data_IF_838199053889
#
_entry.id   IF_838199053889
#
_cell.length_a   1.000
_cell.length_b   1.000
_cell.length_c   1.000
_cell.angle_alpha   90.00
_cell.angle_beta   90.00
_cell.angle_gamma   90.00
#
_symmetry.space_group_name_H-M   'P 1'
#
loop_
_entity.id
_entity.type
_entity.pdbx_description
1 polymer ?
#
# COMPACT_ATOMS: atom_id res chain seq x y z
N UNK A 1 -54.70 4.47 65.06
CA UNK A 1 -53.25 3.73 64.90
C UNK A 1 -52.24 4.55 65.15
N UNK A 2 -51.57 4.50 65.55
CA UNK A 2 -50.21 5.09 66.03
C UNK A 2 -48.88 4.13 65.49
N UNK A 3 -47.95 5.20 65.54
CA UNK A 3 -46.52 5.04 64.63
C UNK A 3 -45.96 4.36 66.35
N UNK A 4 -45.48 3.52 66.50
CA UNK A 4 -44.75 2.77 67.66
C UNK A 4 -45.11 1.94 68.58
N UNK A 5 -44.51 0.87 69.15
CA UNK A 5 -44.92 0.29 70.30
C UNK A 5 -46.14 1.00 71.12
N UNK A 6 -46.90 1.02 71.41
CA UNK A 6 -48.00 1.63 72.44
C UNK A 6 -48.44 1.31 73.55
N UNK A 7 -48.32 1.35 74.70
CA UNK A 7 -49.65 0.47 75.41
C UNK A 7 -51.00 1.17 75.62
N UNK A 8 -52.25 0.61 76.07
CA UNK A 8 -53.26 1.02 76.32
C UNK A 8 -53.22 2.85 76.72
N UNK A 9 -52.62 2.84 77.49
CA UNK A 9 -53.01 4.10 78.35
C UNK A 9 -52.14 5.19 77.71
N UNK A 10 -51.08 4.86 76.60
CA UNK A 10 -50.17 5.89 75.78
C UNK A 10 -51.21 6.37 74.79
N UNK A 11 -51.51 4.92 74.48
CA UNK A 11 -52.48 5.49 73.43
C UNK A 11 -53.50 6.62 73.13
N UNK A 12 -54.22 6.94 74.04
CA UNK A 12 -55.18 7.74 74.60
C UNK A 12 -54.81 9.46 73.80
N UNK A 13 -53.18 9.54 73.75
CA UNK A 13 -52.87 10.88 73.87
C UNK A 13 -51.84 11.18 72.18
N UNK A 14 -52.16 9.68 71.77
CA UNK A 14 -50.95 9.74 70.02
C UNK A 14 -51.88 9.08 69.24
N UNK A 15 -52.44 8.64 69.34
CA UNK A 15 -54.04 8.12 68.04
C UNK A 15 -54.29 8.62 67.26
N UNK A 16 -54.04 8.41 65.82
CA UNK A 16 -54.97 8.87 65.00
C UNK A 16 -55.91 8.05 64.43
N UNK A 17 -56.89 8.66 64.34
CA UNK A 17 -58.43 8.37 63.85
C UNK A 17 -58.43 7.20 62.64
N UNK A 18 -58.97 6.17 62.46
CA UNK A 18 -58.52 5.51 61.48
C UNK A 18 -60.35 5.75 60.87
N UNK A 19 -60.12 6.21 59.60
CA UNK A 19 -61.25 6.06 58.59
C UNK A 19 -61.54 5.07 57.76
N UNK A 20 -61.99 4.41 58.29
CA UNK A 20 -62.38 2.41 58.22
C UNK A 20 -61.86 1.43 59.38
N UNK A 21 -61.39 0.11 58.28
CA UNK A 21 -60.66 -0.65 58.53
C UNK A 21 -58.73 -1.20 58.31
N UNK A 22 -58.60 0.34 57.76
CA UNK A 22 -57.21 -0.10 57.00
C UNK A 22 -56.48 1.64 57.52
N UNK A 23 -55.08 0.90 57.54
CA UNK A 23 -54.10 2.05 57.47
C UNK A 23 -52.93 1.78 56.72
N UNK A 24 -51.94 2.71 56.26
CA UNK A 24 -51.09 2.60 55.16
C UNK A 24 -49.54 2.87 55.97
N UNK A 25 -48.95 1.95 56.25
CA UNK A 25 -47.26 1.99 56.50
C UNK A 25 -46.80 2.71 55.75
N UNK A 26 -45.47 3.81 55.81
CA UNK A 26 -45.01 4.35 54.44
C UNK A 26 -43.54 4.06 55.41
N UNK A 27 -43.14 3.72 56.59
CA UNK A 27 -41.78 3.68 57.24
C UNK A 27 -41.80 2.67 58.03
N UNK A 28 -40.67 1.73 57.58
CA UNK A 28 -40.24 0.44 58.67
C UNK A 28 -40.20 1.22 59.91
N UNK A 29 -41.09 0.63 61.13
CA UNK A 29 -41.26 0.77 62.26
C UNK A 29 -42.71 -0.24 62.36
N UNK A 30 -42.41 -0.35 64.09
CA UNK A 30 -43.67 -0.94 64.90
C UNK A 30 -44.82 0.03 64.74
N UNK A 31 -46.40 -0.55 64.51
CA UNK A 31 -47.44 0.19 64.86
C UNK A 31 -48.29 -0.13 65.36
N UNK A 32 -48.94 0.57 66.35
CA UNK A 32 -50.16 0.02 67.54
C UNK A 32 -51.14 0.20 67.02
N UNK A 33 -52.51 -0.64 67.03
CA UNK A 33 -53.95 -0.06 66.35
C UNK A 33 -54.20 -0.68 67.94
N UNK A 34 -55.27 0.62 68.44
CA UNK A 34 -56.25 0.53 69.35
C UNK A 34 -57.42 0.23 69.02
N UNK A 35 -58.46 -0.46 69.59
CA UNK A 35 -59.55 -0.79 69.12
C UNK A 35 -60.43 -0.72 70.44
N UNK A 36 -61.41 -0.17 70.93
CA UNK A 36 -62.60 -0.18 71.74
C UNK A 36 -63.83 -0.35 71.34
N UNK A 37 -65.07 -1.67 72.22
CA UNK A 37 -65.93 -1.70 71.80
C UNK A 37 -67.32 -0.93 72.09
N UNK A 38 -68.22 -1.61 71.86
CA UNK A 38 -69.36 -0.24 72.47
C UNK A 38 -69.39 -0.87 74.05
N UNK A 39 -69.43 -1.39 74.63
CA UNK A 39 -69.32 -1.93 76.03
C UNK A 39 -67.97 -0.74 76.68
N UNK A 40 -67.41 -0.38 76.45
CA UNK A 40 -66.07 0.19 76.40
C UNK A 40 -65.09 -0.67 76.99
N UNK A 41 -64.81 -2.13 76.44
CA UNK A 41 -63.86 -2.96 76.17
C UNK A 41 -62.98 -2.37 75.36
N UNK A 42 -61.36 -2.56 76.11
CA UNK A 42 -60.20 -1.73 74.64
C UNK A 42 -59.20 -2.90 74.91
N UNK A 43 -58.43 -2.75 73.52
CA UNK A 43 -57.31 -3.17 73.20
C UNK A 43 -56.46 -2.73 72.32
N UNK A 44 -55.04 -3.11 72.77
CA UNK A 44 -54.10 -2.53 71.65
C UNK A 44 -53.09 -3.64 71.02
N UNK A 45 -53.47 -3.92 69.38
CA UNK A 45 -52.35 -5.16 68.98
C UNK A 45 -51.08 -3.82 68.28
N UNK A 46 -50.24 -4.39 67.90
CA UNK A 46 -49.24 -4.21 67.14
C UNK A 46 -48.70 -5.15 66.25
N UNK A 47 -48.22 -4.46 65.40
CA UNK A 47 -47.74 -5.16 64.25
C UNK A 47 -46.18 -4.63 63.97
N UNK A 48 -44.83 -4.96 63.51
CA UNK A 48 -44.04 -4.63 62.94
C UNK A 48 -43.87 -4.96 61.41
N UNK A 49 -43.57 -3.64 60.70
CA UNK A 49 -43.12 -3.63 59.10
C UNK A 49 -41.53 -3.05 58.85
N UNK A 50 -41.25 -4.28 58.24
CA UNK A 50 -39.85 -3.72 58.59
C UNK A 50 -39.12 -4.13 56.68
N UNK A 51 -39.77 -3.70 55.70
CA UNK A 51 -39.33 -4.14 54.30
C UNK A 51 -40.40 -3.49 53.65
N UNK A 52 -40.12 -2.17 53.59
CA UNK A 52 -40.50 -1.42 52.93
C UNK A 52 -39.33 -0.51 52.49
N UNK A 53 -38.99 -0.35 50.97
CA UNK A 53 -37.59 0.55 50.50
C UNK A 53 -38.10 1.20 49.27
N UNK A 54 -38.16 2.04 49.36
CA UNK A 54 -38.61 3.26 48.70
C UNK A 54 -37.53 3.83 47.64
N UNK A 55 -35.70 3.26 48.04
CA UNK A 55 -35.26 4.02 47.74
C UNK A 55 -34.47 3.61 46.01
N UNK A 56 -34.36 3.87 44.86
CA UNK A 56 -34.00 3.10 44.31
C UNK A 56 -32.05 3.08 44.03
N UNK A 57 -31.96 1.92 43.56
CA UNK A 57 -30.66 1.23 43.41
C UNK A 57 -29.74 2.25 42.67
N UNK A 58 -28.12 2.20 43.37
CA UNK A 58 -27.43 3.19 42.36
C UNK A 58 -26.39 2.28 41.58
N UNK A 59 -26.25 2.25 40.15
CA UNK A 59 -25.37 1.53 39.41
C UNK A 59 -24.51 2.53 38.26
N UNK A 60 -23.12 1.96 38.47
CA UNK A 60 -21.97 2.48 37.95
C UNK A 60 -21.39 1.32 36.61
N UNK A 61 -20.66 1.56 35.60
CA UNK A 61 -19.90 1.29 34.99
C UNK A 61 -18.71 1.50 34.81
N UNK A 62 -17.64 0.60 34.97
CA UNK A 62 -15.93 0.76 34.30
C UNK A 62 -15.94 -0.04 33.13
N UNK A 63 -14.67 0.55 32.42
CA UNK A 63 -14.65 0.25 30.93
C UNK A 63 -12.77 0.30 30.84
N UNK A 64 -12.42 -1.35 30.79
CA UNK A 64 -10.57 -1.59 30.55
C UNK A 64 -10.60 -1.96 29.10
N UNK A 65 -9.57 -1.43 28.81
CA UNK A 65 -8.98 -1.57 27.42
C UNK A 65 -7.69 -0.40 27.22
N UNK A 66 -7.37 -0.52 26.32
CA UNK A 66 -6.12 0.28 25.79
C UNK A 66 -6.85 1.48 25.25
N UNK A 67 -6.47 2.63 25.67
CA UNK A 67 -7.13 3.83 24.50
C UNK A 67 -6.28 4.03 23.66
N UNK A 68 -7.09 4.22 22.35
CA UNK A 68 -6.22 5.29 21.21
C UNK A 68 -6.59 6.25 21.22
N UNK A 69 -6.60 7.00 20.05
CA UNK A 69 -6.79 8.05 19.57
C UNK A 69 -8.56 8.46 19.37
N UNK A 70 -9.12 9.77 19.71
CA UNK A 70 -10.38 9.94 19.60
C UNK A 70 -10.97 9.03 20.72
N UNK A 71 -10.41 8.72 21.90
CA UNK A 71 -11.77 7.92 22.44
C UNK A 71 -11.89 6.59 22.08
N UNK A 72 -11.23 6.09 21.13
CA UNK A 72 -11.61 4.43 20.82
C UNK A 72 -10.44 3.93 21.28
N UNK A 73 -10.83 2.47 21.23
CA UNK A 73 -10.10 1.04 21.98
C UNK A 73 -9.48 0.58 21.24
N UNK A 74 -7.58 0.68 21.21
CA UNK A 74 -7.61 0.04 20.15
C UNK A 74 -6.91 -1.69 20.34
N UNK A 75 -7.96 -2.03 21.70
CA UNK A 75 -7.27 -3.17 22.02
C UNK A 75 -9.36 -3.90 22.38
N UNK A 76 -10.02 -4.73 22.36
CA UNK A 76 -10.92 -5.48 22.77
C UNK A 76 -11.28 -4.56 24.12
N UNK A 77 -11.77 -3.72 24.81
CA UNK A 77 -12.94 -3.33 25.55
C UNK A 77 -13.82 -3.90 26.07
N UNK A 78 -13.69 -4.17 28.14
CA UNK A 78 -14.01 -4.99 28.68
C UNK A 78 -15.38 -3.98 29.61
N UNK A 79 -16.29 -4.19 29.56
CA UNK A 79 -17.15 -3.20 30.85
C UNK A 79 -17.75 -4.19 32.17
N UNK A 80 -17.67 -3.36 32.85
CA UNK A 80 -17.83 -3.82 34.75
C UNK A 80 -19.17 -3.48 35.03
N UNK A 81 -20.29 -3.70 35.57
CA UNK A 81 -21.34 -3.65 35.89
C UNK A 81 -20.80 -3.82 37.46
N UNK A 82 -21.49 -2.65 38.05
CA UNK A 82 -21.84 -2.82 39.47
C UNK A 82 -22.69 -2.05 40.19
N UNK A 83 -23.69 -2.45 41.44
CA UNK A 83 -24.72 -1.72 42.07
C UNK A 83 -24.91 -1.96 43.60
N UNK A 84 -25.30 -0.60 43.89
CA UNK A 84 -25.45 -0.85 45.47
C UNK A 84 -26.65 -0.42 45.57
N UNK A 85 -27.48 -1.22 46.89
CA UNK A 85 -28.61 -0.50 47.82
C UNK A 85 -28.32 -0.48 48.70
N UNK A 86 -28.43 0.09 49.72
CA UNK A 86 -28.93 0.27 51.49
C UNK A 86 -29.80 -0.10 52.06
N UNK A 87 -30.70 -0.73 51.53
CA UNK A 87 -32.14 -1.56 52.56
C UNK A 87 -32.25 -2.65 52.03
N UNK A 88 -32.88 -3.06 50.84
CA UNK A 88 -33.69 -4.10 50.12
C UNK A 88 -32.38 -5.07 49.43
N UNK A 89 -31.19 -3.96 49.22
CA UNK A 89 -30.14 -4.48 48.37
C UNK A 89 -30.47 -5.13 47.14
N UNK A 90 -29.34 -5.48 46.22
CA UNK A 90 -29.06 -5.54 44.79
C UNK A 90 -29.94 -6.84 44.44
N UNK A 91 -31.03 -6.59 43.58
CA UNK A 91 -31.63 -7.87 43.15
C UNK A 91 -30.95 -8.17 41.67
N UNK A 92 -30.79 -7.85 40.84
CA UNK A 92 -30.15 -7.79 40.18
C UNK A 92 -30.01 -6.68 38.45
N UNK A 93 -28.67 -6.88 38.41
CA UNK A 93 -28.53 -5.43 37.39
C UNK A 93 -28.68 -6.22 35.56
N UNK A 94 -29.42 -5.47 35.50
CA UNK A 94 -29.29 -5.42 33.37
C UNK A 94 -28.91 -4.38 32.26
N UNK A 95 -28.11 -4.94 31.25
CA UNK A 95 -27.63 -4.11 30.48
C UNK A 95 -28.24 -4.46 29.20
N UNK A 96 -28.38 -3.45 28.24
CA UNK A 96 -28.22 -3.69 26.69
C UNK A 96 -27.60 -2.80 25.71
N UNK A 97 -26.88 -3.77 24.73
CA UNK A 97 -26.09 -2.55 23.89
C UNK A 97 -26.95 -2.58 22.54
N UNK A 98 -26.47 -1.24 22.08
CA UNK A 98 -27.30 -0.56 20.24
C UNK A 98 -28.40 -1.24 20.59
N UNK A 99 -29.57 -0.55 21.73
CA UNK A 99 -30.91 -0.86 21.57
C UNK A 99 -31.46 -1.98 21.81
N UNK A 100 -30.95 -3.13 21.67
CA UNK A 100 -31.36 -4.49 22.02
C UNK A 100 -31.92 -5.11 22.85
N UNK A 101 -32.15 -6.20 23.03
CA UNK A 101 -32.78 -6.47 24.73
C UNK A 101 -32.00 -6.64 25.80
N UNK A 102 -33.21 -6.35 26.78
CA UNK A 102 -32.59 -6.22 28.25
C UNK A 102 -31.72 -7.71 28.34
N UNK A 103 -30.28 -7.70 28.98
CA UNK A 103 -29.93 -9.42 29.29
C UNK A 103 -29.92 -8.73 31.21
N UNK A 104 -29.91 -10.21 31.94
CA UNK A 104 -28.96 -9.92 32.71
C UNK A 104 -27.62 -9.83 33.52
N UNK A 105 -26.85 -9.13 33.78
CA UNK A 105 -25.52 -8.92 34.00
C UNK A 105 -25.34 -9.71 35.34
N UNK A 106 -24.26 -10.98 34.60
CA UNK A 106 -23.91 -11.64 35.68
C UNK A 106 -21.91 -11.72 35.42
N UNK A 107 -21.15 -11.17 34.48
CA UNK A 107 -19.77 -11.42 34.37
C UNK A 107 -19.97 -10.14 33.41
N UNK A 108 -18.20 -10.03 33.61
CA UNK A 108 -17.89 -8.32 32.50
C UNK A 108 -17.98 -8.93 31.17
N UNK A 109 -18.25 -7.76 30.31
CA UNK A 109 -18.92 -8.20 28.91
C UNK A 109 -17.98 -7.37 27.99
N UNK A 110 -16.99 -8.44 26.98
CA UNK A 110 -16.27 -7.74 26.14
C UNK A 110 -17.02 -7.37 24.94
N UNK A 111 -16.63 -6.05 24.08
CA UNK A 111 -17.26 -5.65 23.01
C UNK A 111 -15.83 -6.09 21.71
N UNK A 112 -16.19 -6.83 21.01
CA UNK A 112 -15.57 -7.48 19.88
C UNK A 112 -15.54 -7.11 18.76
N UNK A 113 -16.53 -5.94 18.98
CA UNK A 113 -17.38 -5.65 17.21
C UNK A 113 -16.40 -4.23 16.75
N UNK A 114 -15.73 -3.71 15.66
CA UNK A 114 -15.05 -2.33 15.61
C UNK A 114 -16.41 -1.77 15.47
N UNK A 115 -16.87 -0.51 16.17
CA UNK A 115 -17.91 0.12 16.18
C UNK A 115 -17.97 0.77 17.17
N UNK A 116 -18.98 1.43 17.16
CA UNK A 116 -19.32 2.80 17.94
C UNK A 116 -20.40 1.92 19.12
N UNK A 117 -20.50 1.51 20.27
CA UNK A 117 -21.36 0.83 21.42
C UNK A 117 -22.06 1.22 22.05
N UNK A 118 -23.16 1.39 21.87
CA UNK A 118 -24.10 2.36 23.28
C UNK A 118 -24.62 1.37 24.29
N UNK A 119 -23.85 1.65 24.97
CA UNK A 119 -23.96 0.31 25.93
C UNK A 119 -25.33 1.53 27.33
N UNK A 120 -26.31 0.29 27.31
CA UNK A 120 -26.87 0.98 28.40
C UNK A 120 -27.80 0.05 29.48
N UNK A 121 -27.52 0.75 30.70
CA UNK A 121 -27.57 -0.55 32.14
C UNK A 121 -28.44 0.33 32.84
N UNK A 122 -28.85 -0.37 33.60
CA UNK A 122 -30.26 0.01 35.24
C UNK A 122 -29.68 -1.17 36.43
N UNK A 123 -30.10 -1.31 37.62
CA UNK A 123 -30.61 -2.23 38.30
C UNK A 123 -31.54 -2.48 38.97
N UNK A 124 -32.32 -3.26 39.58
CA UNK A 124 -33.46 -3.83 40.24
C UNK A 124 -32.93 -3.93 41.69
N UNK A 125 -33.86 -3.72 42.98
CA UNK A 125 -33.58 -3.82 44.10
C UNK A 125 -34.62 -4.92 44.72
N UNK A 126 -34.41 -5.80 45.60
CA UNK A 126 -35.22 -6.94 46.01
C UNK A 126 -37.13 -6.09 46.69
N UNK A 127 -37.10 -5.22 46.52
CA UNK A 127 -38.52 -4.16 47.21
C UNK A 127 -39.14 -4.09 45.21
N UNK A 128 -38.31 -4.39 44.06
CA UNK A 128 -38.34 -4.08 43.11
C UNK A 128 -38.54 -2.48 42.72
N UNK A 129 -38.11 -1.73 43.55
CA UNK A 129 -37.20 -0.35 42.81
C UNK A 129 -35.87 -0.71 41.34
N UNK A 130 -36.34 0.19 40.66
CA UNK A 130 -35.59 0.65 39.64
C UNK A 130 -34.96 1.59 39.63
N UNK A 131 -33.33 1.39 39.64
CA UNK A 131 -32.33 2.86 38.98
C UNK A 131 -32.63 3.57 37.61
N UNK A 132 -32.59 4.60 37.19
CA UNK A 132 -32.42 5.40 36.57
C UNK A 132 -31.48 4.51 35.15
N UNK A 133 -31.95 4.33 33.99
CA UNK A 133 -31.11 4.30 33.18
C UNK A 133 -30.01 4.61 32.60
N UNK A 134 -28.45 4.48 32.68
CA UNK A 134 -27.39 4.81 32.59
C UNK A 134 -27.21 4.29 31.42
N UNK A 135 -26.28 5.23 29.99
CA UNK A 135 -25.81 5.03 29.05
C UNK A 135 -24.74 5.50 28.91
N UNK A 136 -23.59 4.67 28.55
CA UNK A 136 -21.78 4.89 28.27
C UNK A 136 -22.05 4.57 26.76
N UNK A 137 -20.75 5.52 25.76
CA UNK A 137 -20.52 5.05 24.53
C UNK A 137 -19.24 4.83 24.30
N UNK A 138 -19.15 3.47 24.08
CA UNK A 138 -18.08 2.81 24.23
C UNK A 138 -17.08 2.00 22.64
N UNK A 139 -16.92 3.40 21.96
CA UNK A 139 -16.13 3.30 20.44
C UNK A 139 -14.85 2.10 20.47
N UNK A 140 -14.60 0.90 19.92
CA UNK A 140 -13.78 -0.13 19.83
C UNK A 140 -13.32 -0.03 18.03
N UNK A 141 -11.82 -0.33 18.53
CA UNK A 141 -11.53 -0.85 17.10
C UNK A 141 -10.44 -0.76 16.89
N UNK A 142 -9.73 -2.52 16.51
CA UNK A 142 -8.78 -3.15 17.00
C UNK A 142 -7.97 -3.52 15.75
N UNK A 143 -8.82 -3.00 14.04
CA UNK A 143 -8.48 -3.76 13.08
C UNK A 143 -7.22 -2.56 12.77
N UNK A 144 -6.28 -2.69 12.30
CA UNK A 144 -5.56 -1.92 10.95
C UNK A 144 -5.91 -1.46 10.02
N UNK A 145 -5.73 -0.65 9.21
CA UNK A 145 -6.67 -0.38 7.83
C UNK A 145 -5.22 -1.22 6.68
N UNK A 146 -5.61 -1.65 5.79
CA UNK A 146 -5.31 -2.36 4.87
C UNK A 146 -4.98 -1.44 3.89
N UNK A 147 -3.59 -1.43 3.39
CA UNK A 147 -3.42 0.03 2.39
C UNK A 147 -2.90 -1.09 0.47
N UNK A 148 -3.24 -0.97 -0.29
CA UNK A 148 -2.59 -1.40 -1.53
C UNK A 148 -1.93 -0.49 -2.52
N UNK A 149 -1.20 -0.61 -3.44
CA UNK A 149 -0.50 0.18 -4.16
C UNK A 149 -0.78 -0.39 -5.83
N UNK A 150 -1.29 0.41 -6.82
CA UNK A 150 -1.25 0.19 -7.96
C UNK A 150 -0.56 1.05 -8.96
N UNK A 151 -0.06 0.51 -9.94
CA UNK A 151 0.64 1.36 -11.20
C UNK A 151 -0.50 1.39 -12.46
N UNK A 152 -0.31 2.15 -12.69
CA UNK A 152 -1.14 2.25 -14.52
C UNK A 152 -0.95 1.99 -15.45
N UNK A 153 0.75 1.15 -15.34
CA UNK A 153 1.38 0.50 -16.35
C UNK A 153 1.59 -0.57 -15.82
N UNK A 154 1.94 -1.48 -17.18
CA UNK A 154 2.49 -3.19 -16.61
C UNK A 154 3.99 -2.73 -16.48
N UNK A 155 5.03 -3.84 -15.98
CA UNK A 155 6.30 -4.00 -16.62
C UNK A 155 6.43 -4.47 -17.16
N UNK A 156 7.32 -4.11 -18.11
CA UNK A 156 8.35 -4.88 -19.31
C UNK A 156 8.51 -6.51 -18.13
N UNK A 157 8.78 -7.57 -19.04
CA UNK A 157 9.76 -8.78 -18.45
C UNK A 157 10.91 -8.70 -17.65
N UNK A 158 11.63 -7.70 -17.20
CA UNK A 158 12.88 -7.62 -16.40
C UNK A 158 12.25 -6.62 -14.99
N UNK A 159 10.99 -6.33 -14.96
CA UNK A 159 10.61 -5.41 -14.10
C UNK A 159 10.63 -3.82 -13.91
N UNK A 160 10.80 -3.49 -15.32
CA UNK A 160 11.02 -2.10 -15.81
C UNK A 160 10.12 -1.84 -16.18
N UNK A 161 10.19 -0.06 -16.09
CA UNK A 161 9.18 0.84 -17.40
C UNK A 161 10.45 1.94 -17.82
N UNK A 162 9.59 1.79 -19.20
CA UNK A 162 10.56 2.76 -20.25
C UNK A 162 9.83 4.39 -20.19
N UNK A 163 8.67 4.62 -19.46
CA UNK A 163 7.64 6.06 -19.36
C UNK A 163 7.80 6.52 -17.79
N UNK A 164 6.92 7.21 -17.41
CA UNK A 164 6.90 7.83 -16.31
C UNK A 164 5.89 6.63 -15.63
N UNK A 165 5.94 6.74 -14.29
CA UNK A 165 4.65 5.64 -13.58
C UNK A 165 3.74 6.35 -13.03
N UNK A 166 2.41 6.42 -12.68
CA UNK A 166 1.59 6.93 -11.69
C UNK A 166 1.30 5.69 -10.62
N UNK A 167 0.92 6.18 -9.16
CA UNK A 167 1.20 5.66 -8.05
C UNK A 167 -0.28 6.04 -7.91
N UNK A 168 -1.57 4.74 -7.82
CA UNK A 168 -2.64 4.92 -7.01
C UNK A 168 -2.19 4.11 -5.74
N UNK A 169 -2.85 4.59 -4.40
CA UNK A 169 -3.01 4.00 -3.32
C UNK A 169 -4.23 3.75 -3.14
N UNK A 170 -4.85 2.44 -2.27
CA UNK A 170 -6.29 2.57 -2.12
C UNK A 170 -6.58 1.89 -0.41
N UNK A 171 -6.85 2.28 -0.09
CA UNK A 171 -7.60 1.35 1.47
C UNK A 171 -8.73 0.92 2.12
N UNK A 172 -8.42 0.11 2.20
CA UNK A 172 -9.99 -0.70 3.13
C UNK A 172 -9.43 -1.19 4.42
N UNK A 173 -10.40 -0.40 5.46
CA UNK A 173 -10.84 0.23 6.55
C UNK A 173 -12.14 -0.20 6.80
N UNK A 174 -11.98 -0.57 8.21
CA UNK A 174 -13.46 -0.92 9.14
C UNK A 174 -13.42 -0.86 10.52
N UNK A 175 -14.26 0.61 11.06
CA UNK A 175 -14.02 1.04 12.23
C UNK A 175 -14.33 2.01 12.53
N UNK A 176 -12.85 3.20 12.68
CA UNK A 176 -12.62 4.00 13.47
C UNK A 176 -13.15 5.22 11.87
N UNK A 177 -12.26 4.56 11.02
CA UNK A 177 -12.25 5.21 9.45
C UNK A 177 -10.96 5.95 9.67
N UNK A 178 -10.43 5.99 8.36
CA UNK A 178 -8.96 6.59 8.01
C UNK A 178 -8.74 7.41 8.56
N UNK A 179 -7.91 8.03 8.92
CA UNK A 179 -7.31 8.98 9.69
C UNK A 179 -6.47 9.95 8.51
N UNK A 180 -5.24 8.85 8.36
CA UNK A 180 -4.08 9.68 7.21
C UNK A 180 -3.66 8.38 6.26
N UNK A 181 -3.31 8.34 4.95
CA UNK A 181 -2.50 7.72 4.17
C UNK A 181 -1.23 8.22 4.16
N UNK A 182 -0.26 7.89 3.64
CA UNK A 182 0.92 8.47 3.65
C UNK A 182 2.02 7.64 3.00
N UNK A 183 3.28 8.22 2.25
CA UNK A 183 3.98 7.14 1.63
C UNK A 183 5.23 8.09 1.60
N UNK A 184 6.34 7.31 1.46
CA UNK A 184 8.10 7.98 1.51
C UNK A 184 8.43 7.14 0.24
N UNK A 185 9.45 8.19 -0.13
CA UNK A 185 10.51 8.28 -1.22
C UNK A 185 11.90 7.97 -0.55
N UNK A 186 12.48 8.07 0.28
CA UNK A 186 13.22 7.79 0.82
C UNK A 186 14.00 7.07 2.27
N UNK A 187 13.69 5.97 1.95
CA UNK A 187 13.48 4.79 2.92
C UNK A 187 13.04 5.01 4.28
N UNK A 188 11.75 5.85 4.17
CA UNK A 188 10.65 6.10 5.72
C UNK A 188 10.98 7.19 6.64
N UNK A 189 12.25 7.94 5.81
CA UNK A 189 13.13 9.44 6.91
C UNK A 189 11.75 10.37 6.42
N UNK A 190 11.03 10.48 5.48
CA UNK A 190 10.05 11.96 5.37
C UNK A 190 9.01 10.85 5.00
N UNK A 191 7.56 10.82 5.59
CA UNK A 191 6.48 10.36 5.27
C UNK A 191 5.59 11.91 4.79
N UNK A 192 5.08 11.77 3.49
CA UNK A 192 4.56 12.52 2.75
C UNK A 192 2.73 12.49 2.65
N UNK A 193 1.94 13.33 3.00
CA UNK A 193 0.21 12.65 2.92
C UNK A 193 0.04 12.16 1.33
N UNK A 194 -0.82 11.27 1.33
CA UNK A 194 -1.35 10.81 0.07
C UNK A 194 -2.77 11.22 -0.35
N UNK A 195 -2.59 12.74 -0.52
CA UNK A 195 -3.88 13.13 -0.91
C UNK A 195 -4.62 12.66 -2.39
N UNK A 196 -3.47 12.60 -3.57
CA UNK A 196 -3.81 12.00 -4.40
C UNK A 196 -2.99 10.99 -5.15
N UNK A 197 -3.28 10.28 -6.78
CA UNK A 197 -1.81 9.61 -7.32
C UNK A 197 -1.19 10.86 -7.68
N UNK A 198 0.45 10.16 -7.68
CA UNK A 198 1.27 10.98 -8.15
C UNK A 198 2.35 10.16 -8.99
N UNK A 199 3.11 10.35 -9.77
CA UNK A 199 4.16 10.18 -10.96
C UNK A 199 5.49 10.13 -10.64
N UNK A 200 5.84 9.10 -10.67
CA UNK A 200 7.61 8.80 -10.29
C UNK A 200 7.91 8.57 -12.31
N UNK A 201 9.31 9.47 -11.98
CA UNK A 201 9.85 10.18 -13.29
C UNK A 201 10.88 8.89 -13.28
N UNK A 202 12.00 8.78 -14.19
CA UNK A 202 13.30 8.28 -14.64
C UNK A 202 13.95 7.94 -13.39
N UNK A 203 14.52 6.86 -12.79
CA UNK A 203 15.15 6.62 -11.78
C UNK A 203 14.53 5.44 -10.98
N UNK A 204 15.31 4.96 -9.79
CA UNK A 204 15.19 3.58 -9.43
C UNK A 204 14.07 4.12 -7.99
N UNK A 205 12.85 4.07 -7.49
CA UNK A 205 12.31 4.27 -6.48
C UNK A 205 11.56 3.07 -5.29
N UNK A 206 12.02 3.24 -4.36
CA UNK A 206 11.77 2.79 -3.51
C UNK A 206 10.35 3.12 -2.71
N UNK A 207 9.12 2.90 -2.80
CA UNK A 207 7.54 3.08 -2.45
C UNK A 207 7.51 3.00 -0.93
N UNK A 208 7.44 3.45 -0.36
CA UNK A 208 6.76 2.94 1.25
C UNK A 208 5.53 3.69 1.24
N UNK A 209 4.62 3.15 2.07
CA UNK A 209 3.43 3.13 2.06
C UNK A 209 2.20 2.80 3.40
N UNK A 210 1.86 3.27 4.06
CA UNK A 210 0.76 2.94 5.12
C UNK A 210 -0.44 3.85 5.59
N UNK A 211 -1.03 3.43 6.16
CA UNK A 211 -2.29 4.11 6.65
C UNK A 211 -2.33 3.93 8.36
N UNK A 212 -3.28 4.49 8.82
CA UNK A 212 -3.11 5.07 10.14
C UNK A 212 -4.83 5.70 9.99
N UNK A 213 -5.71 4.87 11.10
CA UNK A 213 -6.94 5.09 11.26
C UNK A 213 -7.30 6.23 12.61
N UNK A 214 -8.75 6.67 12.06
CA UNK A 214 -8.86 7.36 13.70
C UNK A 214 -8.80 6.49 15.41
N UNK A 215 -8.94 5.61 15.30
CA UNK A 215 -8.44 5.37 16.85
C UNK A 215 -7.24 4.83 16.64
N UNK A 216 -6.27 5.25 15.37
CA UNK A 216 -4.94 5.38 15.67
C UNK A 216 -4.13 3.81 15.48
N UNK A 217 -4.97 2.84 15.15
CA UNK A 217 -4.12 1.97 14.50
C UNK A 217 -3.26 2.23 13.17
N UNK A 218 -1.88 1.72 13.07
CA UNK A 218 -1.06 2.05 11.94
C UNK A 218 -0.78 0.79 11.50
N UNK A 219 -1.03 0.22 10.12
CA UNK A 219 -0.38 -0.76 9.20
C UNK A 219 0.96 -1.20 9.39
N UNK A 220 1.71 -1.91 9.01
CA UNK A 220 3.05 -1.82 9.11
C UNK A 220 3.96 -1.54 7.39
N UNK A 221 4.35 -0.88 7.71
CA UNK A 221 4.58 0.03 6.49
C UNK A 221 5.41 -1.32 5.20
N UNK A 222 4.54 -1.02 3.99
CA UNK A 222 4.85 -1.78 2.85
C UNK A 222 5.78 -1.13 1.90
N UNK A 223 6.39 -1.60 1.22
CA UNK A 223 7.32 -0.99 0.09
C UNK A 223 7.36 -1.89 -1.27
N UNK A 224 7.72 -1.25 -2.00
CA UNK A 224 7.23 -1.69 -3.36
C UNK A 224 8.60 -0.75 -4.25
N UNK A 225 9.51 -1.71 -5.14
CA UNK A 225 10.61 -1.25 -5.93
C UNK A 225 10.05 -0.84 -7.48
N UNK A 226 10.08 0.81 -7.98
CA UNK A 226 10.05 0.87 -9.28
C UNK A 226 10.74 1.55 -10.02
N UNK A 227 11.35 0.57 -11.10
CA UNK A 227 12.50 0.77 -11.96
C UNK A 227 12.13 1.97 -13.12
N UNK A 228 12.35 2.68 -13.57
CA UNK A 228 11.90 3.99 -14.77
C UNK A 228 13.43 3.90 -15.17
N UNK A 229 13.42 3.80 -16.44
CA UNK A 229 14.82 3.99 -17.40
C UNK A 229 13.81 4.56 -18.70
N UNK A 230 13.47 5.71 -19.37
CA UNK A 230 12.95 6.44 -20.03
C UNK A 230 14.05 6.59 -21.18
N UNK A 231 15.28 6.80 -20.89
CA UNK A 231 16.48 7.40 -21.92
C UNK A 231 16.59 6.44 -23.13
N UNK A 232 16.68 6.67 -24.19
CA UNK A 232 17.60 5.51 -25.21
C UNK A 232 18.62 5.78 -25.18
N UNK A 233 19.04 4.00 -25.32
CA UNK A 233 20.54 3.91 -25.75
C UNK A 233 20.58 4.69 -26.84
N UNK A 234 22.48 4.44 -26.64
CA UNK A 234 23.44 5.44 -27.43
C UNK A 234 24.21 4.10 -28.31
N UNK A 235 24.73 4.55 -29.75
CA UNK A 235 25.42 3.51 -30.41
C UNK A 235 25.94 4.31 -31.08
N UNK A 236 27.66 3.82 -31.03
CA UNK A 236 28.88 4.28 -32.22
C UNK A 236 29.15 3.20 -31.99
N UNK A 237 29.69 3.58 -33.77
CA UNK A 237 30.28 2.55 -34.55
C UNK A 237 31.84 3.09 -35.35
N UNK A 238 32.34 2.07 -35.01
CA UNK A 238 33.63 2.31 -35.71
C UNK A 238 34.15 1.09 -36.70
N UNK A 239 35.09 1.38 -38.02
CA UNK A 239 35.67 0.20 -38.79
C UNK A 239 37.36 0.37 -38.00
N UNK A 240 38.02 -0.93 -38.39
CA UNK A 240 39.41 -1.10 -39.02
C UNK A 240 39.03 -2.64 -39.87
N UNK A 241 39.91 -2.00 -40.84
CA UNK A 241 41.36 -0.66 -41.28
C UNK A 241 40.55 0.32 -42.06
N UNK A 242 40.87 1.27 -41.57
CA UNK A 242 39.79 2.84 -42.36
C UNK A 242 40.64 3.05 -43.68
N UNK A 243 41.94 2.50 -43.74
CA UNK A 243 42.32 2.54 -45.38
C UNK A 243 42.08 1.29 -46.44
N UNK A 244 42.12 1.61 -47.45
CA UNK A 244 41.55 0.33 -48.62
C UNK A 244 42.48 -1.26 -48.28
N UNK A 245 41.33 -1.78 -47.81
CA UNK A 245 41.56 -3.24 -48.21
C UNK A 245 41.48 -4.28 -49.08
N UNK A 246 41.61 -5.33 -49.83
CA UNK A 246 41.13 -6.41 -49.82
C UNK A 246 40.49 -7.61 -49.22
N UNK A 247 40.52 -7.38 -47.78
CA UNK A 247 40.09 -7.95 -46.72
C UNK A 247 39.07 -8.11 -46.15
N UNK A 248 38.11 -8.57 -44.87
CA UNK A 248 37.48 -8.12 -44.43
C UNK A 248 37.86 -7.02 -43.34
N UNK A 249 36.44 -5.82 -43.25
CA UNK A 249 36.39 -4.58 -42.67
C UNK A 249 35.89 -5.17 -41.24
N UNK A 250 36.62 -5.29 -40.06
CA UNK A 250 35.75 -5.47 -38.39
C UNK A 250 34.98 -4.05 -38.33
N UNK A 251 33.89 -3.96 -37.47
CA UNK A 251 32.77 -3.31 -37.12
C UNK A 251 33.18 -3.27 -35.81
N UNK A 252 33.30 -2.11 -35.18
CA UNK A 252 33.20 -2.18 -33.64
C UNK A 252 32.03 -0.99 -33.08
N UNK A 253 31.05 -2.26 -32.57
CA UNK A 253 30.11 -1.33 -31.75
C UNK A 253 30.54 -0.66 -30.46
N UNK A 254 30.02 0.24 -29.63
CA UNK A 254 29.73 0.48 -28.56
C UNK A 254 28.35 1.54 -27.98
N UNK A 255 28.21 0.51 -27.11
CA UNK A 255 26.59 1.23 -26.80
C UNK A 255 26.10 1.52 -25.24
N UNK A 256 25.82 2.31 -25.19
CA UNK A 256 25.85 2.50 -23.78
C UNK A 256 24.08 2.57 -23.43
N UNK A 257 23.11 1.88 -22.26
CA UNK A 257 21.82 2.31 -22.05
C UNK A 257 21.69 3.00 -20.94
N UNK A 258 22.15 3.97 -20.56
CA UNK A 258 22.14 5.43 -19.43
C UNK A 258 20.58 4.98 -19.15
N UNK A 259 21.13 4.61 -17.26
CA UNK A 259 19.97 3.97 -16.38
C UNK A 259 19.81 2.88 -16.36
N UNK A 260 20.00 1.59 -17.65
CA UNK A 260 19.82 0.54 -17.67
C UNK A 260 20.97 -0.06 -18.26
N UNK A 261 20.68 -1.79 -17.99
CA UNK A 261 21.71 -2.49 -19.06
C UNK A 261 21.45 -2.67 -19.92
N UNK A 262 22.29 -2.64 -21.28
CA UNK A 262 22.10 -3.02 -22.45
C UNK A 262 21.38 -4.89 -22.82
N UNK A 263 20.53 -5.26 -22.84
CA UNK A 263 19.82 -6.41 -22.90
C UNK A 263 20.40 -7.50 -24.06
N UNK A 264 20.21 -6.54 -24.85
CA UNK A 264 20.25 -7.11 -26.83
C UNK A 264 21.00 -6.06 -27.76
N UNK A 265 21.59 -6.58 -28.44
CA UNK A 265 22.67 -5.86 -29.26
C UNK A 265 21.96 -7.01 -30.85
N UNK A 266 21.97 -6.37 -31.68
CA UNK A 266 21.87 -6.85 -33.20
C UNK A 266 22.23 -6.13 -33.97
N UNK A 267 23.02 -7.04 -35.26
CA UNK A 267 22.95 -6.18 -36.97
C UNK A 267 22.51 -6.99 -38.18
N UNK A 268 23.24 -5.81 -39.10
CA UNK A 268 22.42 -6.74 -40.59
C UNK A 268 22.93 -6.01 -41.20
N UNK A 269 23.38 -6.22 -42.47
CA UNK A 269 23.51 -5.17 -43.74
C UNK A 269 22.29 -4.81 -44.28
N UNK A 270 22.84 -3.59 -44.46
CA UNK A 270 21.61 -2.21 -45.05
C UNK A 270 20.90 -1.13 -44.26
N UNK A 271 20.69 -0.15 -44.98
CA UNK A 271 19.88 0.71 -43.90
C UNK A 271 18.68 0.43 -43.21
N UNK A 272 18.51 -0.11 -42.02
CA UNK A 272 17.34 -0.61 -41.08
C UNK A 272 17.06 0.32 -40.17
N UNK A 273 15.50 0.50 -39.97
CA UNK A 273 14.70 0.73 -39.11
C UNK A 273 14.97 0.18 -37.86
N UNK A 274 14.44 0.73 -36.41
CA UNK A 274 13.90 0.03 -35.33
C UNK A 274 12.34 -1.09 -36.03
N UNK A 275 11.80 -1.01 -36.93
CA UNK A 275 10.57 -2.14 -37.02
C UNK A 275 11.59 -2.94 -38.05
N UNK A 276 12.77 -3.26 -38.82
CA UNK A 276 12.91 -3.97 -39.35
C UNK A 276 13.59 -5.24 -38.68
N UNK A 277 14.51 -4.83 -37.58
CA UNK A 277 14.67 -5.78 -35.62
C UNK A 277 13.90 -6.47 -35.79
N UNK A 278 12.41 -5.93 -35.49
CA UNK A 278 11.58 -6.99 -35.30
C UNK A 278 11.66 -8.32 -35.69
N UNK A 279 11.81 -8.83 -37.45
CA UNK A 279 11.70 -10.21 -37.91
C UNK A 279 13.14 -10.15 -38.94
N UNK A 280 14.16 -9.60 -38.30
CA UNK A 280 15.70 -9.80 -39.03
C UNK A 280 16.42 -9.45 -38.15
N UNK A 281 18.43 -9.36 -38.07
CA UNK A 281 19.16 -8.93 -37.45
C UNK A 281 19.85 -10.57 -37.10
N UNK A 282 21.00 -10.25 -36.82
CA UNK A 282 21.94 -11.15 -36.28
C UNK A 282 22.09 -10.79 -34.91
N UNK A 283 22.13 -11.27 -33.88
CA UNK A 283 22.30 -10.88 -32.42
C UNK A 283 23.97 -10.82 -32.17
N UNK A 284 24.59 -10.07 -31.75
CA UNK A 284 25.94 -9.42 -31.83
C UNK A 284 26.26 -10.43 -30.24
N UNK A 285 27.64 -11.36 -30.20
CA UNK A 285 28.08 -12.09 -29.27
C UNK A 285 29.52 -11.08 -29.26
N UNK A 286 29.60 -9.87 -28.26
CA UNK A 286 30.57 -9.48 -28.35
C UNK A 286 30.57 -7.69 -28.55
N UNK A 287 31.55 -7.29 -28.85
CA UNK A 287 32.03 -5.99 -29.33
C UNK A 287 31.69 -5.67 -30.64
N UNK A 288 32.11 -6.80 -32.00
CA UNK A 288 32.52 -6.25 -32.83
C UNK A 288 31.91 -7.59 -34.23
N UNK A 289 31.69 -7.18 -35.23
CA UNK A 289 31.27 -7.82 -36.44
C UNK A 289 32.26 -7.72 -37.86
N UNK A 290 32.23 -8.56 -38.84
CA UNK A 290 32.77 -8.29 -39.99
C UNK A 290 31.84 -8.36 -41.24
N UNK A 291 32.51 -6.80 -42.15
CA UNK A 291 31.69 -6.76 -43.11
C UNK A 291 32.70 -7.28 -44.45
N UNK A 292 32.40 -7.70 -45.53
CA UNK A 292 32.67 -8.15 -46.06
C UNK A 292 32.27 -7.66 -47.84
N UNK A 293 31.58 -6.53 -47.51
CA UNK A 293 30.87 -5.94 -48.78
C UNK A 293 31.16 -4.24 -48.78
N UNK A 294 30.80 -3.42 -49.59
CA UNK A 294 31.36 -1.57 -49.64
C UNK A 294 29.18 -1.41 -49.55
N UNK A 295 29.07 -1.53 -48.33
CA UNK A 295 27.77 -1.56 -47.75
C UNK A 295 27.40 -1.26 -46.67
N UNK A 296 26.20 -0.07 -45.98
CA UNK A 296 25.52 0.27 -45.13
C UNK A 296 25.23 -0.93 -44.17
N UNK A 297 25.95 -0.80 -42.80
CA UNK A 297 25.26 -1.93 -41.96
C UNK A 297 24.88 -0.86 -40.54
N UNK A 298 23.70 -1.61 -40.37
CA UNK A 298 22.65 -1.42 -39.34
C UNK A 298 22.48 -2.05 -37.76
N UNK A 299 23.21 -1.11 -37.06
CA UNK A 299 22.92 -2.02 -34.86
C UNK A 299 22.17 -1.67 -34.64
N UNK A 300 21.34 -2.52 -34.45
CA UNK A 300 20.10 -2.51 -33.28
C UNK A 300 20.74 -2.53 -31.78
N UNK A 301 19.98 -1.42 -30.41
CA UNK A 301 20.23 -2.16 -29.21
C UNK A 301 19.06 -1.95 -28.56
N UNK A 302 18.76 -2.93 -27.19
CA UNK A 302 17.92 -2.81 -26.63
C UNK A 302 18.79 -2.69 -25.13
N UNK A 303 17.55 -1.95 -24.23
CA UNK A 303 18.30 -1.78 -22.95
C UNK A 303 17.10 -2.47 -21.89
N UNK A 304 17.38 -2.61 -20.99
CA UNK A 304 16.49 -3.76 -19.86
C UNK A 304 14.66 -3.02 -19.62
N UNK A 305 14.88 -1.62 -19.55
CA UNK A 305 13.87 -0.82 -19.61
C UNK A 305 13.09 -1.09 -20.95
N UNK A 306 13.62 -1.72 -21.70
CA UNK A 306 12.97 -1.66 -23.36
C UNK A 306 12.99 -0.72 -24.17
N UNK A 307 14.00 0.63 -24.12
CA UNK A 307 14.24 1.22 -24.52
C UNK A 307 14.94 1.16 -26.08
N UNK A 308 14.56 1.69 -27.17
CA UNK A 308 15.49 0.86 -28.45
C UNK A 308 16.27 2.14 -29.22
N UNK A 309 17.11 1.60 -29.72
CA UNK A 309 18.14 2.84 -30.76
C UNK A 309 19.02 1.83 -31.77
N UNK A 310 18.79 2.79 -33.57
CA UNK A 310 19.37 2.09 -34.00
C UNK A 310 20.88 2.82 -34.37
N UNK A 311 22.04 2.64 -34.84
CA UNK A 311 23.19 2.83 -35.44
C UNK A 311 23.27 2.76 -36.86
N UNK A 312 24.08 3.02 -37.74
CA UNK A 312 24.79 3.39 -39.13
C UNK A 312 25.83 3.24 -39.21
N UNK A 313 26.48 2.57 -39.89
CA UNK A 313 28.17 2.75 -40.33
C UNK A 313 27.79 2.48 -42.07
N UNK A 314 28.35 3.14 -42.70
CA UNK A 314 29.15 2.91 -44.41
C UNK A 314 30.46 2.36 -44.47
N UNK A 315 30.27 1.03 -44.97
CA UNK A 315 31.53 0.43 -45.51
C UNK A 315 32.02 0.90 -46.79
N UNK A 316 33.35 1.40 -47.13
CA UNK A 316 33.42 1.76 -48.55
C UNK A 316 34.85 1.43 -48.93
N UNK A 317 35.40 0.64 -48.30
CA UNK A 317 37.18 1.10 -48.62
C UNK A 317 37.67 -1.00 -48.73
N UNK A 318 36.35 -1.75 -48.45
CA UNK A 318 36.69 -2.62 -49.79
C UNK A 318 37.44 -2.67 -50.80
N UNK A 319 38.42 -3.32 -51.54
CA UNK A 319 38.68 -3.27 -52.78
C UNK A 319 39.06 -4.64 -53.39
N UNK A 320 38.62 -5.51 -54.04
CA UNK A 320 39.02 -6.62 -54.65
C UNK A 320 39.15 -6.71 -56.08
N UNK A 321 39.08 -5.66 -56.67
CA UNK A 321 38.94 -5.61 -58.24
C UNK A 321 40.83 -5.63 -58.06
N UNK A 322 41.51 -6.75 -58.89
CA UNK A 322 43.34 -6.23 -59.29
C UNK A 322 43.04 -4.96 -60.34
N UNK A 323 44.22 -4.73 -59.73
CA UNK A 323 44.86 -3.33 -60.37
C UNK A 323 45.02 -4.03 -62.10
N UNK A 324 44.63 -2.99 -63.09
CA UNK A 324 44.82 -3.31 -64.98
C UNK A 324 46.30 -3.11 -64.93
N UNK A 325 46.95 -3.48 -65.85
CA UNK A 325 48.70 -3.32 -66.52
C UNK A 325 48.28 -3.18 -67.43
N UNK A 326 48.86 -2.25 -68.04
CA UNK A 326 49.46 -2.30 -69.67
C UNK A 326 50.69 -1.60 -70.17
N UNK A 327 51.13 -2.31 -70.80
CA UNK A 327 52.68 -2.22 -71.44
C UNK A 327 52.79 -1.54 -72.62
N UNK A 328 52.81 -0.31 -73.16
CA UNK A 328 53.56 0.22 -74.24
C UNK A 328 55.25 -0.27 -74.77
N UNK A 329 55.19 -0.76 -75.74
CA UNK A 329 56.81 -1.00 -76.11
C UNK A 329 57.38 -0.36 -77.34
N UNK A 330 57.60 0.96 -77.57
CA UNK A 330 58.46 1.79 -78.58
C UNK A 330 60.10 1.89 -78.68
N UNK A 331 60.00 2.18 -80.07
CA UNK A 331 60.96 1.45 -80.85
C UNK A 331 60.56 1.38 -82.24
N UNK A 332 62.02 1.38 -82.97
CA UNK A 332 62.02 1.27 -84.33
C UNK A 332 62.31 -0.44 -85.05
N UNK A 333 60.64 -1.24 -85.02
CA UNK A 333 60.96 -2.29 -85.81
C UNK A 333 61.44 -2.73 -87.21
N UNK A 334 62.20 -3.77 -87.05
CA UNK A 334 62.99 -4.42 -87.98
C UNK A 334 62.31 -5.81 -88.68
N UNK A 335 62.84 -6.68 -89.37
CA UNK A 335 62.43 -7.64 -89.77
C UNK A 335 61.77 -8.57 -88.75
N UNK A 336 61.03 -9.48 -88.58
CA UNK A 336 60.39 -10.36 -88.09
C UNK A 336 59.99 -10.06 -86.81
N UNK A 337 59.59 -8.82 -86.16
CA UNK A 337 59.51 -8.28 -85.08
C UNK A 337 60.62 -7.69 -84.32
N UNK A 338 61.77 -7.82 -84.19
CA UNK A 338 63.25 -7.19 -83.97
C UNK A 338 62.85 -5.80 -84.43
N UNK A 339 63.56 -5.66 -82.95
CA UNK A 339 64.11 -3.67 -82.78
C UNK A 339 65.10 -3.67 -83.31
N UNK A 340 65.45 -2.78 -84.00
CA UNK A 340 66.61 -2.03 -84.84
C UNK A 340 67.20 -1.00 -83.83
N UNK A 341 66.62 -0.72 -82.90
CA UNK A 341 66.77 0.67 -81.90
C UNK A 341 66.08 -0.14 -80.36
N UNK A 342 67.14 0.99 -79.36
CA UNK A 342 66.76 0.37 -78.06
C UNK A 342 65.62 0.77 -77.69
N UNK A 343 64.91 -0.72 -77.10
CA UNK A 343 63.15 -0.57 -77.17
C UNK A 343 63.01 -0.12 -75.59
N UNK A 344 62.11 0.60 -75.58
CA UNK A 344 61.59 1.25 -74.30
C UNK A 344 59.81 1.20 -74.02
N UNK A 345 60.40 0.66 -72.64
CA UNK A 345 58.84 0.43 -71.79
C UNK A 345 58.38 1.14 -71.55
N UNK A 346 56.85 1.58 -71.62
CA UNK A 346 56.25 2.32 -70.45
C UNK A 346 54.93 1.40 -70.16
N UNK A 347 55.29 1.61 -68.81
CA UNK A 347 54.36 0.71 -68.00
C UNK A 347 53.30 1.96 -67.46
N UNK A 348 52.12 1.54 -67.63
CA UNK A 348 50.58 2.05 -67.05
C UNK A 348 49.78 0.80 -65.97
N UNK A 349 49.80 1.22 -65.03
CA UNK A 349 48.97 0.79 -64.30
C UNK A 349 47.51 1.30 -63.45
N UNK A 350 46.42 1.16 -63.70
CA UNK A 350 45.23 1.94 -62.75
C UNK A 350 44.65 0.73 -61.65
N UNK A 351 43.85 1.50 -60.95
CA UNK A 351 43.04 0.79 -59.89
C UNK A 351 41.79 1.68 -59.91
N UNK A 352 41.19 1.37 -59.88
CA UNK A 352 39.58 2.38 -60.04
C UNK A 352 39.21 2.49 -58.54
N UNK A 353 39.51 1.95 -57.36
CA UNK A 353 38.77 1.90 -56.06
C UNK A 353 39.81 2.35 -55.08
N UNK A 354 41.19 1.62 -55.17
CA UNK A 354 42.41 1.57 -53.85
C UNK A 354 43.43 2.50 -54.63
N UNK A 355 43.76 2.49 -55.72
CA UNK A 355 44.93 2.99 -56.30
C UNK A 355 45.74 2.01 -56.48
N UNK A 356 47.28 2.42 -57.24
CA UNK A 356 48.11 1.47 -57.30
C UNK A 356 49.24 2.15 -56.44
N UNK A 357 49.67 0.95 -55.40
CA UNK A 357 50.47 1.27 -54.18
C UNK A 357 52.21 1.58 -54.69
N UNK A 358 52.05 0.17 -55.96
CA UNK A 358 53.44 -0.05 -56.49
C UNK A 358 53.95 -0.47 -57.90
N UNK A 359 54.46 -0.19 -58.70
CA UNK A 359 55.03 -1.02 -59.90
C UNK A 359 56.48 -1.27 -59.82
N UNK A 360 56.56 -2.74 -59.40
CA UNK A 360 57.77 -3.03 -60.07
C UNK A 360 57.96 -3.87 -61.39
N UNK A 361 59.42 -3.84 -62.00
CA UNK A 361 59.56 -4.71 -63.13
C UNK A 361 60.84 -5.64 -62.78
N UNK A 362 61.06 -6.98 -63.75
CA UNK A 362 62.31 -7.08 -63.34
C UNK A 362 63.02 -7.84 -64.78
#
# INVERSE_FOLDING_TARGET
WAKGELSLSDFASQGTELQGTTFTADENETYSVYVKDQAGNEAVGTIIIGNIDQVNPEVSIEVTGTKGNNDWYTTEATFKLTATDNLSGVKEIQYRINDGEWTVYDSPVSLTTDSMNKVQYRAEDHAGNISEVKEENISVDTTKPETTMTLNKVANENDWYNEDVTVELTVTEIGSGVAATEYSLDGGTTWTPYDAPFTLQNGQHEVMYRTVDNAGNIEESKIETVNIDSDLPTVSLTQTPTNPTNGLVEIIVSSNGTGSAITLTKWAKGELSLSDFASQGTELQGTTFTADENETYSVYVKDQAGNEAVGTIIIGNIDQVNPEVSIEVTGTKGNNDWYTTEATFKLTATDNLSGVKEIQYR
#
